data_IF_691611730579
#
_entry.id   IF_691611730579
#
_cell.length_a   1.000
_cell.length_b   1.000
_cell.length_c   1.000
_cell.angle_alpha   90.00
_cell.angle_beta   90.00
_cell.angle_gamma   90.00
#
_symmetry.space_group_name_H-M   'P 1'
#
loop_
_entity.id
_entity.type
_entity.pdbx_description
1 polymer ?
#
# COMPACT_ATOMS: atom_id res chain seq x y z
N UNK A 1 -34.14 17.44 -47.27
CA UNK A 1 -32.87 17.87 -47.45
C UNK A 1 -33.28 18.11 -45.69
N UNK A 2 -33.55 19.18 -45.25
CA UNK A 2 -33.21 19.36 -43.86
C UNK A 2 -33.53 18.12 -42.63
N UNK A 3 -34.10 17.23 -42.58
CA UNK A 3 -34.20 16.23 -41.58
C UNK A 3 -32.77 15.44 -42.15
N UNK A 4 -32.27 15.35 -43.03
CA UNK A 4 -30.82 14.51 -43.16
C UNK A 4 -29.68 15.45 -41.96
N UNK A 5 -29.50 16.91 -42.26
CA UNK A 5 -28.59 17.76 -41.74
C UNK A 5 -28.85 17.68 -40.27
N UNK A 6 -30.33 17.70 -39.65
CA UNK A 6 -30.25 17.67 -38.32
C UNK A 6 -29.64 16.88 -37.59
N UNK A 7 -29.85 15.19 -38.19
CA UNK A 7 -29.40 13.99 -38.19
C UNK A 7 -27.98 13.57 -37.88
N UNK A 8 -27.20 14.55 -39.08
CA UNK A 8 -25.69 15.16 -39.00
C UNK A 8 -25.52 16.00 -37.85
N UNK A 9 -26.22 16.97 -37.80
CA UNK A 9 -26.08 17.65 -36.68
C UNK A 9 -25.91 17.56 -35.23
N UNK A 10 -27.07 16.10 -34.42
CA UNK A 10 -27.18 15.56 -33.69
C UNK A 10 -25.79 14.71 -33.47
N UNK A 11 -25.56 13.96 -34.61
CA UNK A 11 -24.37 13.13 -34.41
C UNK A 11 -23.15 13.53 -34.40
N UNK A 12 -22.87 15.17 -34.95
CA UNK A 12 -22.12 15.92 -34.40
C UNK A 12 -21.71 15.74 -33.05
N UNK A 13 -22.71 16.76 -32.34
CA UNK A 13 -22.78 17.32 -30.95
C UNK A 13 -22.46 15.91 -30.25
N UNK A 14 -22.89 14.76 -30.52
CA UNK A 14 -22.97 13.33 -29.70
C UNK A 14 -21.00 13.02 -29.90
N UNK A 15 -20.91 12.91 -30.98
CA UNK A 15 -19.59 12.85 -30.78
C UNK A 15 -18.18 13.64 -30.19
N UNK A 16 -18.45 15.12 -30.13
CA UNK A 16 -17.72 16.17 -29.63
C UNK A 16 -17.95 16.35 -28.21
N UNK A 17 -19.38 15.27 -27.65
CA UNK A 17 -19.16 15.26 -26.54
C UNK A 17 -18.79 13.98 -26.01
N UNK A 18 -18.99 12.78 -27.05
CA UNK A 18 -18.39 11.96 -26.16
C UNK A 18 -16.31 11.56 -26.11
N UNK A 19 -15.89 12.95 -27.27
CA UNK A 19 -14.63 13.47 -27.08
C UNK A 19 -14.25 13.84 -25.90
N UNK A 20 -15.03 14.88 -25.49
CA UNK A 20 -14.57 15.80 -24.56
C UNK A 20 -14.73 14.55 -22.92
N UNK A 21 -15.98 13.67 -22.89
CA UNK A 21 -16.11 12.60 -21.74
C UNK A 21 -14.68 12.24 -21.57
N UNK A 22 -13.85 11.71 -22.78
CA UNK A 22 -13.06 10.67 -22.84
C UNK A 22 -11.41 11.60 -22.58
N UNK A 23 -11.91 12.67 -22.85
CA UNK A 23 -10.78 13.85 -22.50
C UNK A 23 -10.25 13.88 -20.84
N UNK A 24 -11.72 14.28 -20.49
CA UNK A 24 -11.41 14.88 -18.29
C UNK A 24 -11.70 13.15 -17.96
N UNK A 25 -12.08 11.76 -18.59
CA UNK A 25 -11.50 10.51 -17.82
C UNK A 25 -10.18 10.29 -18.00
N UNK A 26 -9.36 10.85 -19.35
CA UNK A 26 -7.89 10.61 -19.12
C UNK A 26 -7.02 11.72 -17.87
N UNK A 27 -7.82 12.89 -17.94
CA UNK A 27 -7.32 13.72 -16.86
C UNK A 27 -7.21 13.15 -15.81
N UNK A 28 -8.65 12.89 -14.94
CA UNK A 28 -9.12 11.90 -13.79
C UNK A 28 -7.96 10.60 -13.82
N UNK A 29 -8.28 9.82 -14.64
CA UNK A 29 -7.09 8.73 -14.75
C UNK A 29 -5.91 9.17 -14.59
N UNK A 30 -4.88 10.18 -15.22
CA UNK A 30 -3.61 10.32 -14.63
C UNK A 30 -3.74 11.17 -13.01
N UNK A 31 -4.49 11.68 -12.81
CA UNK A 31 -4.39 12.32 -11.33
C UNK A 31 -4.48 11.31 -10.10
N UNK A 32 -5.63 10.43 -10.71
CA UNK A 32 -5.75 9.08 -9.51
C UNK A 32 -4.41 8.03 -9.55
N UNK A 33 -4.06 8.32 -10.77
CA UNK A 33 -2.26 7.62 -11.07
C UNK A 33 -1.03 8.49 -10.17
N UNK A 34 -1.06 9.62 -10.41
CA UNK A 34 -0.07 10.03 -9.34
C UNK A 34 -0.69 10.64 -7.59
N UNK A 35 -1.91 10.31 -7.74
CA UNK A 35 -2.57 10.56 -5.91
C UNK A 35 -1.95 8.84 -5.32
N UNK A 36 -2.23 7.84 -6.47
CA UNK A 36 -2.06 6.52 -5.82
C UNK A 36 -0.56 6.01 -6.00
N UNK A 37 0.00 6.78 -6.66
CA UNK A 37 2.00 6.52 -6.69
C UNK A 37 2.20 7.46 -5.92
N UNK A 38 1.89 8.48 -5.15
CA UNK A 38 2.75 9.30 -4.18
C UNK A 38 2.24 8.34 -3.04
N UNK A 39 0.94 8.22 -2.90
CA UNK A 39 0.91 7.04 -1.64
C UNK A 39 1.63 5.81 -1.57
N UNK A 40 1.58 5.06 -2.79
CA UNK A 40 2.40 4.18 -2.48
C UNK A 40 3.73 4.45 -2.41
N UNK A 41 4.57 5.29 -2.85
CA UNK A 41 5.96 5.93 -2.39
C UNK A 41 6.22 5.93 -0.93
N UNK A 42 5.32 7.09 -0.41
CA UNK A 42 4.85 7.38 1.24
C UNK A 42 4.55 5.68 2.63
N UNK A 43 3.90 4.69 1.59
CA UNK A 43 3.89 4.12 1.98
C UNK A 43 5.09 3.25 2.09
N UNK A 44 5.43 2.56 0.95
CA UNK A 44 6.76 2.20 1.16
C UNK A 44 7.66 2.54 1.78
N UNK A 45 8.01 3.94 1.81
CA UNK A 45 8.71 4.76 3.21
C UNK A 45 8.76 4.82 4.37
N UNK A 46 6.86 4.82 4.64
CA UNK A 46 6.94 4.19 5.96
C UNK A 46 7.23 2.78 6.60
N UNK A 47 7.33 1.82 5.75
CA UNK A 47 7.74 0.53 6.13
C UNK A 47 9.03 0.33 5.96
N UNK A 48 9.85 1.14 5.29
CA UNK A 48 11.31 1.22 5.59
C UNK A 48 11.32 2.20 6.96
N UNK A 49 10.84 3.19 7.39
CA UNK A 49 11.20 4.25 8.75
C UNK A 49 10.82 3.02 9.51
N UNK A 50 9.22 1.98 9.58
CA UNK A 50 9.04 1.35 10.07
C UNK A 50 10.17 -0.19 10.48
N UNK A 51 10.93 -0.35 9.88
CA UNK A 51 12.30 -1.23 9.92
C UNK A 51 13.63 -0.77 10.57
N UNK A 52 13.85 0.63 10.07
CA UNK A 52 15.10 1.48 10.74
C UNK A 52 14.47 1.74 12.48
N UNK A 53 13.09 2.03 12.31
CA UNK A 53 12.81 2.60 14.26
C UNK A 53 12.71 1.23 14.70
N UNK A 54 12.44 -0.07 14.45
CA UNK A 54 12.39 -1.62 15.17
C UNK A 54 14.06 -1.75 15.50
N UNK A 55 14.79 -1.73 14.32
CA UNK A 55 16.45 -1.76 14.13
C UNK A 55 17.25 -0.73 14.98
N UNK A 56 16.56 0.45 15.78
CA UNK A 56 17.61 1.38 16.66
C UNK A 56 17.97 1.24 17.58
N UNK A 57 18.99 1.84 18.01
CA UNK A 57 19.74 1.87 19.54
C UNK A 57 18.80 2.40 20.32
N UNK A 58 17.71 2.94 20.41
CA UNK A 58 16.70 4.14 20.61
C UNK A 58 15.93 2.98 22.27
N UNK A 59 15.72 4.05 23.37
CA UNK A 59 14.91 2.57 24.40
C UNK A 59 13.61 2.62 24.15
N UNK A 60 13.36 1.11 24.62
CA UNK A 60 11.97 0.74 23.87
C UNK A 60 10.70 1.23 23.91
N UNK A 61 10.47 2.25 25.04
CA UNK A 61 9.43 3.04 25.02
C UNK A 61 9.18 3.96 24.18
N UNK A 62 10.59 4.67 23.54
CA UNK A 62 10.48 5.31 22.27
C UNK A 62 10.29 4.87 21.24
N UNK A 63 10.73 3.76 21.15
CA UNK A 63 10.73 2.56 19.95
C UNK A 63 9.20 2.51 19.74
N UNK A 64 8.67 2.48 20.50
CA UNK A 64 6.88 1.51 20.31
C UNK A 64 6.11 2.53 20.34
N UNK A 65 6.32 3.86 20.91
CA UNK A 65 6.18 5.30 20.35
C UNK A 65 6.22 5.80 19.47
N UNK A 66 7.27 5.59 18.69
CA UNK A 66 7.53 5.47 17.47
C UNK A 66 6.93 4.77 15.92
N UNK A 67 6.89 3.68 16.31
CA UNK A 67 6.17 2.67 15.70
C UNK A 67 4.88 2.80 15.76
N UNK A 68 4.15 3.77 16.93
CA UNK A 68 2.14 3.71 16.85
C UNK A 68 2.67 5.20 15.94
N UNK A 69 3.17 5.84 15.57
CA UNK A 69 3.07 7.04 14.82
C UNK A 69 3.33 6.59 13.44
N UNK A 70 4.09 5.78 13.13
CA UNK A 70 4.96 5.02 11.53
C UNK A 70 3.40 3.75 11.47
N UNK A 71 2.59 3.45 12.28
CA UNK A 71 1.28 2.92 11.91
C UNK A 71 0.09 3.81 11.71
N UNK A 72 0.18 4.90 12.02
CA UNK A 72 -1.00 5.53 11.84
C UNK A 72 -0.96 6.02 10.27
N UNK A 73 0.19 6.26 9.81
CA UNK A 73 1.05 7.11 8.55
C UNK A 73 0.54 5.97 7.52
N UNK A 74 0.69 4.37 7.91
CA UNK A 74 0.89 3.08 6.87
C UNK A 74 -0.50 3.18 6.46
N UNK A 75 -1.52 3.51 7.92
CA UNK A 75 -2.96 3.59 7.68
C UNK A 75 -3.55 4.26 6.76
N UNK A 76 -3.59 5.48 7.12
CA UNK A 76 -3.61 6.58 6.06
C UNK A 76 -2.94 5.78 4.81
N UNK A 77 -1.81 5.83 4.27
CA UNK A 77 -1.99 5.59 2.94
C UNK A 77 -2.29 4.37 1.85
N UNK A 78 -1.96 3.19 2.87
CA UNK A 78 -2.90 2.18 2.63
C UNK A 78 -3.91 2.16 2.17
N UNK A 79 -5.54 2.94 3.01
CA UNK A 79 -6.77 3.03 3.14
C UNK A 79 -7.13 3.98 1.69
N UNK A 80 -5.99 4.84 0.88
CA UNK A 80 -6.14 5.90 0.15
C UNK A 80 -5.69 5.01 -1.57
N UNK A 81 -4.80 4.42 -1.03
CA UNK A 81 -4.61 3.33 -2.42
C UNK A 81 -5.73 2.20 -2.60
N UNK A 82 -5.73 1.78 -1.25
CA UNK A 82 -7.06 0.13 -1.24
C UNK A 82 -8.12 1.39 -2.08
N UNK A 83 -8.67 2.44 -1.47
CA UNK A 83 -9.90 2.95 -1.99
C UNK A 83 -9.56 3.34 -3.19
N UNK A 84 -8.74 3.90 -3.90
CA UNK A 84 -8.51 3.92 -5.20
C UNK A 84 -8.44 3.20 -6.31
N UNK A 85 -8.12 1.94 -5.61
CA UNK A 85 -7.75 0.74 -6.47
C UNK A 85 -9.10 -0.07 -6.05
N UNK A 86 -10.05 0.00 -5.31
CA UNK A 86 -11.46 -0.55 -5.40
C UNK A 86 -11.22 -1.96 -4.19
N UNK A 87 -10.06 -2.12 -4.13
CA UNK A 87 -9.63 -3.01 -2.91
C UNK A 87 -8.70 -3.16 -1.55
N UNK A 88 -8.64 -4.24 -0.72
CA UNK A 88 -8.27 -4.46 0.67
C UNK A 88 -7.07 -4.67 0.90
N UNK A 89 -6.16 -5.14 0.50
CA UNK A 89 -5.33 -6.05 0.61
C UNK A 89 -4.28 -5.37 1.47
N UNK A 90 -4.00 -3.81 1.46
CA UNK A 90 -2.69 -2.65 1.84
C UNK A 90 -3.40 -3.08 3.06
N UNK A 91 -4.85 -2.27 3.21
CA UNK A 91 -5.59 -2.40 5.03
C UNK A 91 -5.38 -3.40 5.59
N UNK A 92 -5.66 -4.72 4.71
CA UNK A 92 -5.71 -5.98 5.84
C UNK A 92 -4.16 -6.26 6.08
N UNK A 93 -3.30 -5.63 5.43
CA UNK A 93 -1.86 -5.96 6.26
C UNK A 93 -1.38 -5.37 7.07
N UNK A 94 -1.63 -3.97 7.12
CA UNK A 94 -2.07 -2.78 8.03
C UNK A 94 -2.68 -3.55 9.26
N UNK A 95 -3.43 -3.93 9.77
CA UNK A 95 -4.38 -4.81 10.34
C UNK A 95 -3.39 -5.94 10.91
N UNK A 96 -2.37 -6.63 10.19
CA UNK A 96 -2.16 -7.58 10.48
C UNK A 96 -0.52 -7.16 11.22
N UNK A 97 -0.05 -6.23 10.65
CA UNK A 97 1.12 -5.36 11.45
C UNK A 97 0.94 -4.66 12.78
N UNK A 98 -0.40 -4.24 12.52
CA UNK A 98 -0.94 -3.36 14.17
C UNK A 98 -1.09 -4.35 14.71
N UNK A 99 -1.50 -6.03 15.16
CA UNK A 99 -1.46 -6.85 15.90
C UNK A 99 -0.22 -7.47 16.18
N UNK A 100 0.35 -7.53 15.27
CA UNK A 100 1.67 -7.89 15.90
C UNK A 100 2.59 -6.98 16.86
N UNK A 101 2.20 -5.38 16.61
CA UNK A 101 2.78 -3.99 17.37
C UNK A 101 2.32 -3.99 18.53
N UNK A 102 1.19 -4.55 18.49
CA UNK A 102 0.13 -4.83 19.57
C UNK A 102 0.71 -5.60 21.20
N UNK A 103 1.44 -6.36 20.89
CA UNK A 103 2.33 -7.03 21.76
C UNK A 103 3.86 -6.70 22.36
N UNK A 104 4.03 -5.63 22.09
CA UNK A 104 5.22 -4.65 22.54
C UNK A 104 6.30 -5.81 23.77
N UNK A 105 5.86 -6.18 24.51
CA UNK A 105 6.68 -7.63 25.16
C UNK A 105 6.86 -8.42 24.20
N UNK A 106 6.39 -9.20 23.23
CA UNK A 106 7.15 -10.23 22.69
C UNK A 106 8.33 -9.56 21.79
N UNK A 107 7.92 -8.44 21.25
CA UNK A 107 9.03 -7.92 20.33
C UNK A 107 10.59 -7.47 21.12
N UNK A 108 9.93 -6.61 21.81
CA UNK A 108 10.67 -5.85 22.97
C UNK A 108 11.60 -6.29 24.19
N UNK A 109 11.40 -7.85 24.69
CA UNK A 109 12.08 -8.08 25.91
C UNK A 109 13.32 -8.34 25.63
N UNK A 110 14.11 -7.07 26.39
CA UNK A 110 15.02 -6.86 26.30
C UNK A 110 16.17 -7.62 27.16
N UNK A 111 17.22 -8.33 26.56
CA UNK A 111 18.60 -8.08 27.67
C UNK A 111 19.71 -8.29 26.51
N UNK A 112 20.43 -7.07 26.61
CA UNK A 112 21.94 -7.07 25.82
C UNK A 112 21.43 -7.65 24.64
N UNK A 113 21.51 -6.51 23.44
CA UNK A 113 22.12 -6.65 21.92
C UNK A 113 21.60 -7.24 20.84
N UNK A 114 21.03 -8.69 21.53
CA UNK A 114 20.43 -9.55 20.63
C UNK A 114 18.87 -9.39 19.98
N UNK A 115 18.74 -8.87 18.71
CA UNK A 115 17.69 -9.22 17.87
C UNK A 115 16.90 -10.35 18.28
N UNK A 116 15.93 -10.55 18.83
CA UNK A 116 14.88 -11.99 19.27
C UNK A 116 14.59 -12.50 17.64
N UNK A 117 14.46 -14.01 17.60
CA UNK A 117 14.27 -14.27 15.74
C UNK A 117 12.69 -13.57 15.72
N UNK A 118 12.03 -13.29 16.35
CA UNK A 118 10.65 -12.71 16.32
C UNK A 118 11.27 -11.41 15.53
N UNK A 119 11.83 -10.10 16.20
CA UNK A 119 12.35 -9.50 15.15
C UNK A 119 12.83 -9.42 13.86
N UNK A 120 13.92 -10.25 14.07
CA UNK A 120 14.38 -10.73 12.58
C UNK A 120 13.18 -11.44 11.12
N UNK A 121 12.29 -11.45 12.07
CA UNK A 121 11.38 -12.12 11.63
C UNK A 121 10.13 -10.96 10.93
N UNK A 122 10.08 -10.48 11.82
CA UNK A 122 9.21 -8.84 11.41
C UNK A 122 9.93 -8.41 10.39
N UNK A 123 11.27 -8.02 10.44
CA UNK A 123 12.01 -7.02 9.42
C UNK A 123 12.09 -7.78 7.97
N UNK A 124 12.45 -9.06 8.14
CA UNK A 124 11.94 -9.78 6.85
C UNK A 124 10.30 -9.77 6.09
N UNK A 125 9.62 -9.70 6.97
CA UNK A 125 8.20 -9.36 6.90
C UNK A 125 7.65 -8.38 5.70
N UNK A 126 8.23 -7.34 6.31
CA UNK A 126 8.21 -5.74 6.34
C UNK A 126 9.05 -5.61 4.80
N UNK A 127 10.24 -6.28 4.52
CA UNK A 127 11.44 -6.17 3.09
C UNK A 127 10.55 -6.79 2.23
N UNK A 128 10.07 -7.97 2.26
CA UNK A 128 8.60 -9.05 1.62
C UNK A 128 8.15 -8.01 0.82
N UNK A 129 6.80 -7.05 1.77
CA UNK A 129 6.10 -6.22 1.88
C UNK A 129 6.50 -5.03 0.69
N UNK A 130 7.33 -4.70 0.91
CA UNK A 130 7.86 -3.69 -0.17
C UNK A 130 8.32 -3.88 -1.36
N UNK A 131 9.00 -5.45 -1.48
CA UNK A 131 9.30 -6.31 -2.98
C UNK A 131 7.62 -6.49 -3.01
N UNK A 132 6.91 -6.66 -3.09
CA UNK A 132 5.25 -7.26 -3.20
C UNK A 132 4.92 -6.25 -3.56
N UNK A 133 4.80 -4.77 -2.91
CA UNK A 133 4.25 -3.45 -3.11
C UNK A 133 5.13 -3.12 -4.16
N UNK A 134 6.22 -2.74 -4.71
CA UNK A 134 6.67 -2.79 -6.16
C UNK A 134 6.33 -3.33 -7.50
N UNK A 135 6.42 -4.60 -6.99
CA UNK A 135 5.93 -5.67 -8.14
C UNK A 135 4.41 -5.79 -8.72
N UNK A 136 3.64 -5.24 -7.90
CA UNK A 136 2.27 -5.33 -7.88
C UNK A 136 1.51 -4.00 -8.40
N UNK A 137 1.92 -3.09 -7.13
CA UNK A 137 1.10 -1.45 -7.58
C UNK A 137 1.90 -0.56 -8.47
N UNK A 138 3.23 -0.73 -9.03
CA UNK A 138 3.97 -0.16 -9.53
C UNK A 138 3.79 -0.02 -10.60
N UNK A 139 3.81 0.75 -11.74
CA UNK A 139 3.41 0.56 -13.61
C UNK A 139 5.35 0.02 -13.82
N UNK A 140 5.42 -1.55 -14.26
CA UNK A 140 6.72 -1.68 -14.67
C UNK A 140 7.20 -0.69 -15.56
N UNK A 141 8.88 -0.76 -15.42
CA UNK A 141 9.98 0.48 -15.95
C UNK A 141 9.57 1.87 -15.34
N UNK A 142 8.90 1.96 -13.83
CA UNK A 142 8.93 3.19 -12.65
C UNK A 142 8.73 2.95 -11.26
N UNK A 143 9.91 1.90 -11.26
CA UNK A 143 9.65 1.45 -9.55
C UNK A 143 10.10 2.69 -8.85
N UNK A 144 9.34 3.30 -7.83
CA UNK A 144 9.71 4.12 -7.14
C UNK A 144 9.49 5.63 -7.58
N UNK A 145 9.52 5.10 -9.11
CA UNK A 145 9.29 6.76 -9.91
C UNK A 145 7.31 7.31 -9.75
N UNK A 146 6.64 7.47 -8.50
CA UNK A 146 5.44 7.99 -8.11
C UNK A 146 4.33 8.19 -9.48
N UNK A 147 4.70 6.49 -10.30
CA UNK A 147 3.13 5.54 -11.09
C UNK A 147 2.36 5.12 -10.51
N UNK A 148 1.59 4.54 -9.80
CA UNK A 148 0.82 3.68 -9.90
C UNK A 148 0.14 2.71 -11.02
N UNK A 149 0.15 1.31 -11.01
CA UNK A 149 -0.49 0.72 -12.02
C UNK A 149 -1.89 0.97 -11.59
N UNK A 150 -2.85 1.48 -12.34
CA UNK A 150 -4.47 1.43 -12.08
C UNK A 150 -5.31 0.19 -12.38
N UNK A 151 -4.70 -1.21 -13.71
CA UNK A 151 -5.22 -1.94 -13.95
C UNK A 151 -4.45 -3.07 -13.54
N UNK A 152 -4.23 -3.23 -12.39
CA UNK A 152 -3.59 -4.43 -11.80
C UNK A 152 -4.22 -5.97 -12.49
N UNK A 153 -3.98 -6.73 -13.13
CA UNK A 153 -4.06 -7.87 -13.58
C UNK A 153 -4.20 -9.29 -12.58
N UNK A 154 -3.09 -9.23 -11.85
CA UNK A 154 -2.83 -10.14 -10.80
C UNK A 154 -2.48 -10.00 -9.69
N UNK A 155 -2.83 -10.19 -8.44
CA UNK A 155 -2.81 -9.90 -6.92
C UNK A 155 -2.43 -11.11 -6.50
N UNK A 156 -1.98 -12.09 -6.80
CA UNK A 156 -1.75 -13.76 -6.28
C UNK A 156 -0.50 -13.41 -5.07
N UNK A 157 0.28 -12.65 -5.49
CA UNK A 157 1.69 -12.24 -4.85
C UNK A 157 1.15 -11.47 -3.63
N UNK A 158 0.46 -10.27 -3.62
CA UNK A 158 -0.15 -9.97 -2.46
C UNK A 158 -1.18 -10.95 -1.26
N UNK A 159 -1.79 -11.61 -1.83
CA UNK A 159 -2.84 -12.79 -1.59
C UNK A 159 -1.89 -13.87 -1.06
N UNK A 160 -0.92 -14.41 -1.44
CA UNK A 160 0.70 -15.01 -0.92
C UNK A 160 0.67 -14.41 -0.03
N UNK A 161 1.47 -13.19 0.10
CA UNK A 161 2.03 -12.11 1.06
C UNK A 161 0.97 -11.90 2.61
N UNK A 162 -0.36 -12.12 2.15
CA UNK A 162 -1.17 -11.88 3.07
C UNK A 162 -1.50 -13.22 4.09
N UNK A 163 -1.82 -14.13 3.11
CA UNK A 163 -1.51 -15.50 3.69
C UNK A 163 -0.19 -15.57 4.77
N UNK A 164 0.80 -15.47 3.80
CA UNK A 164 1.86 -15.71 4.74
C UNK A 164 1.89 -15.07 6.06
N UNK A 165 1.44 -13.86 6.55
CA UNK A 165 1.69 -12.74 7.07
C UNK A 165 0.32 -13.21 8.14
N UNK A 166 -0.71 -13.40 7.66
CA UNK A 166 -2.04 -14.30 8.42
C UNK A 166 -1.31 -15.31 9.00
N UNK A 167 -0.46 -16.61 8.69
CA UNK A 167 -0.06 -17.77 9.65
C UNK A 167 0.78 -16.93 10.68
N UNK A 168 1.74 -15.84 10.11
CA UNK A 168 3.10 -15.70 11.36
C UNK A 168 2.18 -15.16 12.42
N UNK A 169 1.43 -14.15 12.28
CA UNK A 169 0.15 -13.40 13.50
C UNK A 169 -0.55 -14.33 14.01
N UNK A 170 -0.99 -15.54 13.62
CA UNK A 170 -1.66 -16.30 14.46
C UNK A 170 -0.34 -17.03 15.80
N UNK A 171 0.71 -17.35 14.76
CA UNK A 171 1.57 -18.02 15.75
C UNK A 171 2.38 -17.15 16.47
N UNK A 172 2.58 -15.92 16.35
CA UNK A 172 3.24 -14.98 17.11
C UNK A 172 1.87 -14.38 17.97
N UNK A 173 0.45 -14.49 18.37
CA UNK A 173 -0.34 -14.77 18.96
C UNK A 173 -0.58 -15.48 20.30
N UNK A 174 -0.18 -16.24 19.88
CA UNK A 174 -0.83 -18.04 20.50
C UNK A 174 1.01 -18.03 21.36
N UNK A 175 1.41 -18.07 20.87
CA UNK A 175 3.02 -18.21 21.15
C UNK A 175 2.87 -17.23 23.34
N UNK A 176 2.38 -18.49 24.11
CA UNK A 176 2.57 -17.85 25.43
C UNK A 176 3.97 -17.52 26.16
#
# INVERSE_FOLDING_TARGET
>A
MVKKWNILGLALLISIYAIYLQIENKELEQRLEIISGSNLFLLSNSYDELKETINSEKQNAEIISDVNIILKTIRHHSSTIDTALGRDELKTIFYKFNEIFSHPAKIYTSVDNIKTKELIEITDLIQELNNSITSTYYKKGYPGDGKAELYIKDFGKMDAYIERLTNYTKEFTQKK
#
